data_IF_153689820425
#
_entry.id   IF_153689820425
#
_cell.length_a   1.000
_cell.length_b   1.000
_cell.length_c   1.000
_cell.angle_alpha   90.00
_cell.angle_beta   90.00
_cell.angle_gamma   90.00
#
_symmetry.space_group_name_H-M   'P 1'
#
loop_
_entity.id
_entity.type
_entity.pdbx_description
1 polymer ?
#
# COMPACT_ATOMS: atom_id res chain seq x y z
N UNK A 1 -16.68 -6.76 -1.51
CA UNK A 1 -17.79 -7.12 -0.63
C UNK A 1 -16.71 -7.21 1.18
N UNK A 2 -16.37 -8.00 1.44
CA UNK A 2 -15.35 -8.25 2.45
C UNK A 2 -15.22 -7.01 3.23
N UNK A 3 -14.23 -6.33 2.60
CA UNK A 3 -13.41 -4.96 2.89
C UNK A 3 -14.52 -3.94 2.89
N UNK A 4 -15.46 -3.80 1.65
CA UNK A 4 -16.12 -2.56 1.56
C UNK A 4 -17.05 -2.42 2.68
N UNK A 5 -17.75 -3.51 2.65
CA UNK A 5 -18.54 -3.66 3.86
C UNK A 5 -18.46 -3.62 5.51
N UNK A 6 -17.09 -3.48 5.48
CA UNK A 6 -16.44 -3.36 6.79
C UNK A 6 -16.32 -4.92 7.57
N UNK A 7 -16.70 -5.94 7.30
CA UNK A 7 -17.51 -7.34 7.47
C UNK A 7 -15.92 -7.72 8.61
N UNK A 8 -16.44 -7.93 10.03
CA UNK A 8 -15.77 -8.88 10.75
C UNK A 8 -15.70 -10.54 10.03
N UNK A 9 -14.42 -11.24 10.39
CA UNK A 9 -14.31 -12.86 9.85
C UNK A 9 -15.62 -13.66 10.63
N UNK A 10 -16.27 -13.49 11.97
CA UNK A 10 -17.58 -13.46 12.39
C UNK A 10 -18.74 -13.06 11.18
N UNK A 11 -18.66 -12.03 10.65
CA UNK A 11 -19.77 -12.03 10.41
C UNK A 11 -20.54 -12.21 8.98
N UNK A 12 -18.89 -12.27 8.28
CA UNK A 12 -18.87 -12.72 6.76
C UNK A 12 -19.35 -14.53 6.56
N UNK A 13 -19.02 -15.03 7.78
CA UNK A 13 -19.49 -16.46 7.84
C UNK A 13 -20.92 -16.68 8.46
N UNK A 14 -21.25 -16.05 9.18
CA UNK A 14 -22.53 -15.84 8.84
C UNK A 14 -23.30 -15.69 7.83
N UNK A 15 -23.13 -15.02 6.88
CA UNK A 15 -23.63 -14.03 6.03
C UNK A 15 -23.27 -15.34 4.86
N UNK A 16 -22.12 -16.30 5.06
CA UNK A 16 -22.16 -17.41 3.74
C UNK A 16 -22.58 -18.52 4.07
N UNK A 17 -23.10 -18.74 5.18
CA UNK A 17 -23.73 -19.91 5.88
C UNK A 17 -25.08 -19.79 5.76
N UNK A 18 -25.71 -18.29 5.22
CA UNK A 18 -26.95 -18.11 4.99
C UNK A 18 -27.02 -18.19 3.46
N UNK A 19 -25.81 -18.40 2.31
CA UNK A 19 -25.84 -18.50 1.23
C UNK A 19 -24.17 -19.07 0.55
N UNK A 20 -24.20 -20.36 1.09
CA UNK A 20 -22.92 -21.36 0.89
C UNK A 20 -22.39 -21.20 -0.61
N UNK A 21 -23.60 -20.75 -1.90
CA UNK A 21 -23.04 -21.12 -3.37
C UNK A 21 -22.21 -19.71 -3.66
N UNK A 22 -23.05 -18.66 -3.27
CA UNK A 22 -22.07 -17.58 -3.66
C UNK A 22 -21.14 -17.07 -3.16
N UNK A 23 -20.94 -17.78 -1.76
CA UNK A 23 -19.94 -16.74 -1.07
C UNK A 23 -18.50 -17.90 -0.52
N UNK A 24 -17.55 -17.11 -1.34
CA UNK A 24 -16.37 -18.46 -1.33
C UNK A 24 -16.02 -18.71 0.54
N UNK A 25 -15.68 -19.53 0.94
CA UNK A 25 -14.80 -19.76 2.55
C UNK A 25 -13.92 -19.14 2.73
N UNK A 26 -13.99 -18.68 3.79
CA UNK A 26 -12.78 -17.48 4.37
C UNK A 26 -11.35 -17.78 3.99
N UNK A 27 -11.02 -18.79 3.73
CA UNK A 27 -10.12 -19.56 3.49
C UNK A 27 -9.43 -19.47 2.00
N UNK A 28 -10.59 -19.11 1.11
CA UNK A 28 -10.30 -18.93 -0.22
C UNK A 28 -9.63 -17.07 0.28
N UNK A 29 -10.38 -16.45 0.84
CA UNK A 29 -10.41 -14.98 1.05
C UNK A 29 -9.37 -14.61 1.59
N UNK A 30 -8.78 -15.57 2.83
CA UNK A 30 -7.40 -15.63 3.20
C UNK A 30 -6.33 -15.69 2.20
N UNK A 31 -6.35 -16.73 1.17
CA UNK A 31 -5.27 -16.45 0.37
C UNK A 31 -5.21 -15.69 -0.70
N UNK A 32 -6.27 -15.20 -1.21
CA UNK A 32 -6.55 -13.73 -2.09
C UNK A 32 -5.63 -12.28 -1.31
N UNK A 33 -5.76 -12.30 0.52
CA UNK A 33 -5.47 -11.71 1.31
C UNK A 33 -3.66 -11.49 1.11
N UNK A 34 -3.33 -12.63 1.28
CA UNK A 34 -2.04 -12.54 1.20
C UNK A 34 -1.21 -12.85 -0.44
N UNK A 35 -1.87 -12.76 -0.89
CA UNK A 35 -1.39 -12.49 -2.28
C UNK A 35 -1.38 -10.78 -2.50
N UNK A 36 -2.11 -9.93 -1.47
CA UNK A 36 -1.80 -8.61 -1.73
C UNK A 36 -0.93 -7.89 -0.72
N UNK A 37 -0.50 -9.13 0.28
CA UNK A 37 0.59 -8.63 0.77
C UNK A 37 2.26 -8.34 0.37
N UNK A 38 3.50 -7.93 0.64
CA UNK A 38 4.67 -7.86 0.24
C UNK A 38 5.14 -9.08 0.45
N UNK A 39 6.31 -9.09 -0.08
CA UNK A 39 7.45 -10.43 0.89
C UNK A 39 7.57 -10.16 2.38
N UNK A 40 7.27 -11.02 2.85
CA UNK A 40 8.38 -10.95 4.74
C UNK A 40 9.08 -10.62 4.89
N UNK A 41 10.51 -10.41 4.54
CA UNK A 41 11.61 -9.63 4.26
C UNK A 41 11.41 -8.47 4.10
N UNK A 42 10.60 -8.20 3.38
CA UNK A 42 10.09 -6.57 2.96
C UNK A 42 9.49 -5.86 3.88
N UNK A 43 9.08 -6.60 5.23
CA UNK A 43 8.28 -5.67 6.29
C UNK A 43 9.01 -5.59 7.51
N UNK A 44 9.34 -4.53 8.18
CA UNK A 44 10.15 -5.14 9.63
C UNK A 44 8.66 -4.58 10.34
N UNK A 45 8.34 -5.38 11.65
CA UNK A 45 7.60 -5.15 12.30
C UNK A 45 7.63 -4.94 14.19
N UNK A 46 8.02 -4.00 14.97
CA UNK A 46 8.23 -3.86 15.98
C UNK A 46 7.29 -3.44 17.43
N UNK A 47 7.90 -3.78 18.22
CA UNK A 47 6.86 -2.83 19.18
C UNK A 47 6.16 -1.61 19.33
N UNK A 48 7.24 -0.74 18.72
CA UNK A 48 7.40 0.44 18.26
C UNK A 48 7.17 1.03 17.47
N UNK A 49 7.43 0.24 16.06
CA UNK A 49 7.40 0.71 14.59
C UNK A 49 6.78 -0.45 13.29
N UNK A 50 6.15 -0.17 13.09
CA UNK A 50 6.02 -1.20 11.41
C UNK A 50 6.66 -0.27 10.52
N UNK A 51 7.37 -0.47 9.67
CA UNK A 51 8.02 -0.16 8.22
C UNK A 51 7.98 -1.47 7.11
N UNK A 52 7.90 -0.80 6.01
CA UNK A 52 8.13 -1.35 4.42
C UNK A 52 9.29 -0.24 3.79
N UNK A 53 9.53 -1.88 2.98
CA UNK A 53 10.57 -1.11 1.80
C UNK A 53 9.48 -0.55 0.94
N UNK A 54 10.31 0.71 0.51
CA UNK A 54 9.82 1.56 -0.77
C UNK A 54 9.49 0.78 -1.95
N UNK A 55 11.03 0.42 -2.43
CA UNK A 55 10.68 -0.32 -3.27
C UNK A 55 9.51 -1.62 -3.46
N UNK A 56 9.58 -2.56 -2.24
CA UNK A 56 8.72 -3.15 -2.41
C UNK A 56 7.19 -2.57 -2.36
N UNK A 57 6.76 -1.84 -2.06
CA UNK A 57 5.38 -1.52 -2.32
C UNK A 57 5.19 -0.43 -3.16
N UNK A 58 6.44 0.06 -4.10
CA UNK A 58 6.36 0.45 -5.05
C UNK A 58 5.95 -1.06 -6.12
N UNK A 59 6.40 -1.87 -6.24
CA UNK A 59 6.40 -3.06 -7.12
C UNK A 59 5.29 -3.60 -7.00
N UNK A 60 4.55 -4.09 -5.86
CA UNK A 60 3.72 -4.54 -5.61
C UNK A 60 2.20 -3.69 -6.14
N UNK A 61 2.35 -2.26 -6.17
CA UNK A 61 1.54 -1.68 -6.43
C UNK A 61 1.12 -1.31 -7.67
N UNK A 62 2.54 -1.68 -8.71
CA UNK A 62 2.31 -1.77 -9.89
C UNK A 62 2.07 -3.03 -10.79
N UNK A 63 3.04 -4.08 -9.87
CA UNK A 63 1.93 -5.51 -10.08
C UNK A 63 0.72 -5.46 -10.60
N UNK A 64 -0.20 -5.00 -8.92
CA UNK A 64 -1.31 -5.00 -8.98
C UNK A 64 -2.13 -4.11 -10.07
N UNK A 65 -1.47 -3.23 -10.47
CA UNK A 65 -2.34 -2.30 -11.09
C UNK A 65 -2.06 -2.83 -12.78
N UNK A 66 -0.99 -3.67 -12.80
CA UNK A 66 -0.66 -4.14 -14.21
C UNK A 66 -1.41 -5.31 -14.52
N UNK A 67 -1.93 -5.95 -13.50
CA UNK A 67 -3.50 -7.08 -13.75
C UNK A 67 -4.59 -6.22 -13.67
N UNK A 68 -4.88 -4.99 -13.19
CA UNK A 68 -6.37 -4.61 -13.54
C UNK A 68 -6.28 -4.06 -14.57
N UNK A 69 -5.49 -3.21 -15.37
CA UNK A 69 -4.84 -2.64 -16.48
C UNK A 69 -4.69 -3.44 -17.89
N UNK A 70 -4.75 -5.12 -17.61
CA UNK A 70 -4.53 -5.98 -18.16
C UNK A 70 -4.99 -6.02 -19.60
N UNK A 71 -5.88 -5.62 -19.96
CA UNK A 71 -6.76 -5.51 -21.31
C UNK A 71 -6.21 -4.18 -21.96
N UNK A 72 -6.09 -3.13 -21.07
CA UNK A 72 -5.22 -1.75 -21.69
C UNK A 72 -3.69 -1.82 -22.17
N UNK A 73 -3.59 -2.90 -21.37
CA UNK A 73 -2.05 -2.64 -21.50
C UNK A 73 -1.20 -3.63 -22.71
N UNK A 74 -1.91 -4.66 -22.90
CA UNK A 74 -1.47 -5.40 -23.82
C UNK A 74 -2.29 -4.53 -25.42
N UNK A 75 -3.48 -3.45 -25.24
CA UNK A 75 -3.55 -2.73 -26.63
C UNK A 75 -2.20 -1.42 -26.85
N UNK A 76 -1.72 -1.54 -26.20
CA UNK A 76 -0.41 -0.61 -25.88
C UNK A 76 0.84 -1.11 -26.90
N UNK A 77 1.19 -0.41 -27.67
CA UNK A 77 2.46 -0.58 -28.69
C UNK A 77 3.56 -1.09 -27.91
N UNK A 78 4.54 -1.31 -28.46
CA UNK A 78 5.96 -1.98 -28.22
C UNK A 78 6.53 -1.03 -27.52
N UNK A 79 6.65 0.11 -27.98
CA UNK A 79 7.32 1.60 -27.64
C UNK A 79 6.80 1.92 -26.23
N UNK A 80 5.37 1.65 -26.11
CA UNK A 80 4.97 2.86 -25.24
C UNK A 80 4.89 1.92 -24.29
N UNK A 81 4.53 0.61 -24.23
CA UNK A 81 5.34 -0.29 -23.04
C UNK A 81 6.46 -0.33 -22.12
N UNK A 82 7.65 0.39 -23.03
CA UNK A 82 8.96 0.29 -22.85
C UNK A 82 8.92 1.87 -21.85
N UNK A 83 8.48 2.37 -22.38
CA UNK A 83 8.35 3.94 -21.75
C UNK A 83 7.44 4.14 -20.61
N UNK A 84 6.83 3.40 -20.27
CA UNK A 84 5.38 3.66 -19.03
C UNK A 84 6.47 3.74 -17.45
N UNK A 85 5.54 5.26 -17.13
CA UNK A 85 6.09 5.74 -16.17
C UNK A 85 4.55 5.56 -14.77
N UNK A 86 5.34 5.66 -13.98
CA UNK A 86 4.11 5.56 -13.01
C UNK A 86 4.37 7.06 -11.90
N UNK A 87 3.24 7.54 -11.85
CA UNK A 87 3.27 9.09 -11.12
C UNK A 87 2.90 8.89 -10.03
N UNK A 88 3.11 9.53 -8.87
CA UNK A 88 2.94 9.09 -7.43
C UNK A 88 3.07 10.17 -6.42
N UNK A 89 2.83 10.70 -5.25
CA UNK A 89 2.59 11.52 -4.34
C UNK A 89 3.09 10.73 -2.98
N UNK A 90 3.17 10.84 -2.44
CA UNK A 90 3.73 10.44 -0.93
C UNK A 90 3.62 11.96 0.33
N UNK A 91 3.77 11.43 1.54
CA UNK A 91 3.33 12.52 2.55
C UNK A 91 3.58 11.67 4.09
N UNK A 92 3.36 12.41 5.37
CA UNK A 92 3.36 12.28 6.48
C UNK A 92 2.55 13.18 7.20
N UNK A 93 1.75 12.63 8.38
CA UNK A 93 0.83 13.12 9.25
C UNK A 93 0.87 12.26 10.48
N UNK A 94 0.42 13.06 11.86
CA UNK A 94 0.52 12.67 12.99
C UNK A 94 -1.10 12.85 13.66
N UNK A 95 -1.49 11.61 13.96
CA UNK A 95 -2.99 11.55 14.96
C UNK A 95 -2.90 11.24 15.98
N UNK A 96 -4.00 11.50 16.91
CA UNK A 96 -4.08 11.51 17.96
C UNK A 96 -4.82 9.88 18.60
N UNK A 97 -4.16 9.02 18.88
CA UNK A 97 -5.18 7.55 19.18
C UNK A 97 -5.45 7.04 20.52
N UNK A 98 -6.24 6.21 20.90
CA UNK A 98 -6.74 5.83 22.07
C UNK A 98 -5.76 4.96 22.45
N UNK A 99 -4.87 5.04 23.62
CA UNK A 99 -4.02 4.11 24.61
C UNK A 99 -4.50 2.92 24.79
N UNK A 100 -3.77 1.70 24.17
CA UNK A 100 -4.00 0.43 24.28
C UNK A 100 -3.72 -0.62 25.43
N UNK A 101 -2.41 0.56 26.04
CA UNK A 101 -1.77 0.01 27.47
C UNK A 101 -0.62 -1.37 26.83
N UNK A 102 -0.46 -0.93 25.51
CA UNK A 102 0.65 -2.35 25.04
C UNK A 102 1.66 -2.60 26.09
N UNK A 103 2.21 -3.72 26.37
CA UNK A 103 3.79 -3.64 26.89
C UNK A 103 4.79 -3.50 25.74
N UNK A 104 4.97 -2.57 26.71
CA UNK A 104 6.57 -2.31 25.66
C UNK A 104 8.03 -2.47 26.14
N UNK A 105 9.37 -2.79 25.07
CA UNK A 105 10.11 -3.93 25.29
C UNK A 105 11.47 -2.54 26.28
N UNK A 106 10.98 -1.01 26.41
CA UNK A 106 11.39 -0.16 27.38
C UNK A 106 10.81 0.60 27.85
N UNK A 107 10.86 0.87 28.75
CA UNK A 107 10.13 1.86 30.04
C UNK A 107 9.96 3.14 29.47
N UNK A 108 10.69 3.46 28.23
CA UNK A 108 10.61 5.12 27.81
C UNK A 108 9.62 4.94 26.38
N UNK A 109 9.48 3.99 25.89
CA UNK A 109 7.90 3.66 25.00
C UNK A 109 7.04 3.88 25.25
N UNK A 110 6.02 4.48 24.25
CA UNK A 110 4.70 4.37 25.28
C UNK A 110 3.60 4.94 24.06
N UNK A 111 2.39 3.80 24.16
CA UNK A 111 1.38 4.36 23.01
C UNK A 111 0.64 5.36 23.08
N UNK A 112 1.54 6.33 24.06
CA UNK A 112 0.72 7.76 23.89
C UNK A 112 0.46 8.92 22.91
N UNK A 113 -0.68 8.44 23.21
CA UNK A 113 -1.91 9.33 22.00
C UNK A 113 -1.35 9.59 20.41
N UNK A 114 -0.19 9.40 20.24
CA UNK A 114 0.33 10.19 18.84
C UNK A 114 1.26 9.08 17.66
N UNK A 115 0.42 8.76 16.42
CA UNK A 115 1.00 7.76 15.93
C UNK A 115 1.13 9.05 14.51
N UNK A 116 2.42 8.84 14.29
CA UNK A 116 3.17 9.14 12.75
C UNK A 116 3.40 8.22 11.82
N UNK A 117 2.41 8.74 10.63
CA UNK A 117 2.34 7.71 9.25
C UNK A 117 3.07 8.39 8.39
N UNK A 118 3.45 7.95 7.08
CA UNK A 118 4.01 7.87 6.18
C UNK A 118 3.22 7.12 4.76
N UNK A 119 3.20 7.62 4.04
CA UNK A 119 1.92 7.55 3.00
C UNK A 119 2.34 7.64 1.55
N UNK A 120 2.12 6.43 0.58
CA UNK A 120 2.45 6.87 -0.96
C UNK A 120 0.76 6.29 -1.45
N UNK A 121 0.65 6.84 -2.09
CA UNK A 121 -0.84 7.21 -3.27
C UNK A 121 -0.10 7.05 -4.89
N UNK A 122 -0.64 6.25 -5.36
CA UNK A 122 -0.49 5.93 -6.88
C UNK A 122 -1.82 7.48 -7.69
N UNK A 123 -0.87 8.01 -8.86
CA UNK A 123 -2.09 8.93 -9.26
C UNK A 123 -2.34 9.06 -10.90
N UNK A 124 -1.20 8.50 -11.41
CA UNK A 124 -1.23 8.31 -13.10
C UNK A 124 -0.01 7.14 -13.29
N UNK A 125 -0.88 6.56 -14.36
CA UNK A 125 0.49 5.85 -15.06
C UNK A 125 0.36 6.72 -16.69
N UNK A 126 1.71 6.81 -17.02
CA UNK A 126 1.96 7.32 -18.41
C UNK A 126 2.12 7.01 -19.33
N UNK A 127 2.50 6.89 -20.70
CA UNK A 127 3.09 6.50 -21.64
C UNK A 127 3.81 7.03 -22.88
N UNK A 128 5.01 6.75 -23.22
CA UNK A 128 5.96 7.65 -24.38
C UNK A 128 6.21 8.60 -24.18
N UNK A 129 6.68 9.58 -25.17
CA UNK A 129 6.78 11.20 -24.79
C UNK A 129 6.02 11.78 -24.41
N UNK A 130 4.76 11.59 -25.08
CA UNK A 130 3.70 12.71 -25.11
C UNK A 130 2.94 12.44 -23.98
N UNK A 131 3.07 11.78 -22.74
CA UNK A 131 2.93 11.57 -21.67
C UNK A 131 1.37 11.29 -21.48
N UNK A 132 0.98 10.24 -22.79
CA UNK A 132 -0.62 10.05 -22.34
C UNK A 132 -1.05 9.05 -21.25
N UNK A 133 -2.22 9.79 -20.84
CA UNK A 133 -2.75 8.67 -19.76
C UNK A 133 -3.13 7.30 -20.47
N UNK A 134 -2.70 6.33 -19.12
CA UNK A 134 -2.98 5.21 -19.46
C UNK A 134 -3.97 4.61 -18.66
N UNK A 135 -3.77 5.20 -16.90
CA UNK A 135 -4.56 5.15 -16.10
C UNK A 135 -4.13 6.51 -15.10
N UNK A 136 -5.40 6.87 -14.55
CA UNK A 136 -5.51 7.88 -13.53
C UNK A 136 -6.63 7.63 -12.67
N UNK A 137 -6.01 7.41 -11.16
CA UNK A 137 -6.64 7.62 -10.13
C UNK A 137 -8.12 8.11 -9.94
N UNK A 138 -9.04 7.53 -9.78
CA UNK A 138 -10.04 8.27 -10.07
C UNK A 138 -10.58 9.01 -8.72
N UNK A 139 -10.11 8.80 -7.43
CA UNK A 139 -10.35 9.52 -6.39
C UNK A 139 -9.20 9.52 -5.90
N UNK A 140 -8.11 10.39 -5.57
CA UNK A 140 -6.75 11.08 -6.17
C UNK A 140 -6.60 10.87 -4.11
N UNK A 141 -7.91 11.91 -3.71
CA UNK A 141 -7.53 12.50 -1.84
C UNK A 141 -8.53 10.92 -1.09
N UNK A 142 -8.64 9.54 -1.99
CA UNK A 142 -9.55 8.66 -1.38
C UNK A 142 -8.10 7.91 -0.28
N UNK A 143 -8.75 7.58 0.68
CA UNK A 143 -7.94 6.45 1.47
C UNK A 143 -7.38 4.91 0.73
N UNK A 144 -8.71 5.05 0.00
CA UNK A 144 -8.74 3.08 -0.93
C UNK A 144 -6.82 3.15 -1.68
N UNK A 145 -6.75 4.60 -1.49
CA UNK A 145 -5.51 4.29 -2.29
C UNK A 145 -4.18 5.05 -2.03
N UNK A 146 -4.57 5.11 -0.50
CA UNK A 146 -4.04 5.10 0.00
C UNK A 146 -2.57 4.29 1.18
N UNK A 147 -1.34 3.88 0.73
CA UNK A 147 -0.75 2.42 1.08
C UNK A 147 0.30 3.03 2.30
N UNK A 148 -0.21 2.71 3.22
CA UNK A 148 1.13 3.20 4.59
C UNK A 148 2.89 2.59 4.04
N UNK A 149 3.91 3.67 4.22
CA UNK A 149 4.92 3.07 4.20
C UNK A 149 5.57 2.74 5.28
N UNK A 150 5.23 3.72 6.62
CA UNK A 150 5.59 3.21 7.98
C UNK A 150 4.78 4.69 9.20
N UNK A 151 4.74 3.57 10.01
CA UNK A 151 3.97 4.00 11.22
C UNK A 151 4.75 3.68 12.50
N UNK A 152 4.47 5.03 13.56
CA UNK A 152 5.01 4.85 14.38
C UNK A 152 4.81 5.38 15.87
N UNK A 153 4.91 4.45 17.34
CA UNK A 153 4.30 5.12 18.16
C UNK A 153 5.30 6.61 18.70
N UNK A 154 5.10 7.24 17.95
CA UNK A 154 5.75 8.54 18.32
C UNK A 154 4.94 9.79 18.61
N UNK A 155 5.19 11.13 19.03
CA UNK A 155 4.92 12.51 19.00
C UNK A 155 5.35 13.10 17.85
N UNK A 156 4.75 13.28 16.96
CA UNK A 156 4.77 14.64 15.93
C UNK A 156 5.58 15.66 16.42
N UNK A 157 6.92 15.75 15.84
CA UNK A 157 8.08 16.78 16.22
C UNK A 157 8.30 17.36 14.75
N UNK A 158 9.26 18.71 15.21
CA UNK A 158 9.81 18.82 13.25
C UNK A 158 10.78 18.11 13.31
N UNK A 159 11.82 17.61 14.29
CA UNK A 159 12.78 17.15 13.90
C UNK A 159 12.66 15.59 13.43
N UNK A 160 11.04 14.89 14.12
CA UNK A 160 10.75 13.60 13.55
C UNK A 160 10.28 13.60 12.34
N UNK A 161 9.64 14.80 11.50
CA UNK A 161 8.48 14.70 10.57
C UNK A 161 10.24 14.89 9.84
N UNK A 162 11.30 15.73 9.86
CA UNK A 162 12.22 16.06 8.84
C UNK A 162 13.25 14.96 8.80
N UNK A 163 13.64 13.97 9.70
CA UNK A 163 14.28 12.90 9.48
C UNK A 163 13.38 11.91 8.27
N UNK A 164 11.74 11.44 8.56
CA UNK A 164 10.94 10.75 7.63
C UNK A 164 10.74 11.64 6.31
N UNK A 165 10.72 12.72 6.18
CA UNK A 165 10.77 13.40 4.75
C UNK A 165 12.13 13.39 3.99
N UNK A 166 13.48 13.21 4.94
CA UNK A 166 14.66 12.54 4.66
C UNK A 166 14.94 11.06 3.87
N UNK A 167 14.59 10.00 4.77
CA UNK A 167 14.29 8.68 4.75
C UNK A 167 13.57 8.79 3.36
N UNK A 168 12.31 9.23 3.21
CA UNK A 168 11.42 8.86 1.90
C UNK A 168 12.04 9.26 0.93
N UNK A 169 13.09 10.63 1.19
CA UNK A 169 13.57 10.94 -0.38
C UNK A 169 14.74 10.12 -0.76
N UNK A 170 15.57 9.51 0.52
CA UNK A 170 16.45 9.06 0.02
C UNK A 170 16.33 7.52 -0.36
N UNK A 171 15.28 6.92 0.31
CA UNK A 171 14.41 5.46 -0.68
C UNK A 171 14.10 5.51 -1.94
N UNK A 172 13.10 7.10 -2.13
CA UNK A 172 13.09 7.64 -3.27
C UNK A 172 13.80 7.74 -4.58
N UNK A 173 15.35 8.38 -4.02
CA UNK A 173 16.12 8.24 -5.32
C UNK A 173 17.28 7.54 -5.30
N UNK A 174 17.07 5.66 -4.39
CA UNK A 174 17.21 4.56 -4.62
C UNK A 174 16.41 3.46 -5.53
N UNK A 175 15.19 4.39 -5.83
CA UNK A 175 14.19 3.11 -6.51
C UNK A 175 14.33 3.08 -7.35
N UNK A 176 14.69 1.59 -8.42
CA UNK A 176 14.72 1.11 -9.58
C UNK A 176 13.34 0.90 -10.58
N UNK A 177 13.35 0.67 -11.30
CA UNK A 177 12.33 0.58 -12.40
C UNK A 177 11.65 -0.97 -12.16
N UNK A 178 10.44 -0.90 -11.76
CA UNK A 178 9.57 -2.27 -11.59
C UNK A 178 9.72 -2.78 -13.03
N UNK A 179 10.30 -4.47 -12.45
CA UNK A 179 10.18 -5.58 -13.50
C UNK A 179 8.96 -6.17 -13.47
N UNK A 180 7.53 -5.93 -14.18
CA UNK A 180 6.09 -6.90 -14.21
C UNK A 180 6.36 -8.37 -15.40
N UNK A 181 7.07 -9.22 -14.94
CA UNK A 181 6.95 -10.45 -16.19
C UNK A 181 5.06 -10.34 -16.52
N UNK A 182 5.48 -9.64 -17.85
CA UNK A 182 3.97 -9.67 -18.46
C UNK A 182 3.63 -11.01 -18.70
N UNK A 183 2.40 -11.80 -18.22
CA UNK A 183 1.99 -13.44 -18.37
C UNK A 183 1.02 -13.16 -20.18
N UNK A 184 1.85 -12.34 -20.87
CA UNK A 184 1.85 -12.16 -22.70
C UNK A 184 1.77 -13.27 -23.06
N UNK A 185 1.58 -14.39 -23.24
CA UNK A 185 1.40 -14.99 -24.40
C UNK A 185 0.72 -15.14 -25.45
#
# INVERSE_FOLDING_TARGET
MFVEADLTRRQYEIIRNANKKFFPCYSLLQKVKQECYPPAESCRVISTCAERDLQSLVDLTVTRLSIFLEEVLILLKEQERDNLKIICKWGCDGFQQSQFKQKFENDADSDENILFQSYFVSLRLVCGKDEKIVWANPTRSSPRYCRPIRFRFVKETTDITEEQITVVKISGKSLYATEVDTIFG
#
